data_IF_734387837021
#
_entry.id   IF_734387837021
#
_cell.length_a   1.000
_cell.length_b   1.000
_cell.length_c   1.000
_cell.angle_alpha   90.00
_cell.angle_beta   90.00
_cell.angle_gamma   90.00
#
_symmetry.space_group_name_H-M   'P 1'
#
loop_
_entity.id
_entity.type
_entity.pdbx_description
1 polymer ?
#
# COMPACT_ATOMS: atom_id res chain seq x y z
N UNK A 1 -14.84 12.96 14.75
CA UNK A 1 -14.61 11.83 13.93
C UNK A 1 -15.98 11.13 13.53
N UNK A 2 -16.23 11.13 12.47
CA UNK A 2 -17.51 9.65 12.43
C UNK A 2 -16.50 8.13 12.66
N UNK A 3 -17.64 7.40 13.13
CA UNK A 3 -17.21 6.17 13.91
C UNK A 3 -16.82 5.44 12.67
N UNK A 4 -15.60 4.34 12.65
CA UNK A 4 -15.40 3.59 10.99
C UNK A 4 -16.58 2.60 11.08
N UNK A 5 -16.98 2.10 12.07
CA UNK A 5 -18.19 0.86 12.35
C UNK A 5 -19.54 1.93 11.57
N UNK A 6 -20.12 3.10 11.67
CA UNK A 6 -21.29 3.96 11.26
C UNK A 6 -20.95 4.40 9.70
N UNK A 7 -19.54 4.67 9.50
CA UNK A 7 -19.29 5.01 7.84
C UNK A 7 -19.85 3.53 7.20
N UNK A 8 -19.01 2.81 7.75
CA UNK A 8 -19.20 1.16 7.37
C UNK A 8 -20.09 0.21 7.03
N UNK A 9 -20.94 0.79 7.51
CA UNK A 9 -23.09 0.50 8.03
C UNK A 9 -23.72 1.56 7.01
N UNK A 10 -23.08 2.69 6.97
CA UNK A 10 -23.77 3.01 5.31
C UNK A 10 -23.20 3.18 4.17
N UNK A 11 -22.18 2.61 4.19
CA UNK A 11 -21.28 2.12 2.74
C UNK A 11 -22.50 0.69 2.25
N UNK A 12 -22.72 -0.26 3.62
CA UNK A 12 -22.90 -1.57 3.44
C UNK A 12 -24.49 -1.88 3.22
N UNK A 13 -25.37 -0.29 3.57
CA UNK A 13 -26.37 -0.03 3.00
C UNK A 13 -26.51 0.48 1.77
N UNK A 14 -25.12 0.62 1.12
CA UNK A 14 -25.65 1.23 -0.64
C UNK A 14 -26.02 2.26 -0.41
N UNK A 15 -25.33 3.77 0.84
CA UNK A 15 -25.29 4.98 0.73
C UNK A 15 -24.04 5.31 -0.47
N UNK A 16 -24.22 6.34 -1.75
CA UNK A 16 -23.18 6.66 -2.25
C UNK A 16 -22.70 8.22 -1.69
N UNK A 17 -23.22 8.44 -1.03
CA UNK A 17 -22.54 9.96 -0.07
C UNK A 17 -21.51 9.06 0.72
N UNK A 18 -21.48 8.66 1.29
CA UNK A 18 -20.64 8.14 2.14
C UNK A 18 -19.53 6.92 1.67
N UNK A 19 -19.68 6.44 0.56
CA UNK A 19 -18.83 5.98 -0.63
C UNK A 19 -18.33 6.95 -0.73
N UNK A 20 -18.65 7.93 -1.37
CA UNK A 20 -17.64 9.49 -1.80
C UNK A 20 -16.86 10.08 -1.23
N UNK A 21 -17.82 10.17 -0.27
CA UNK A 21 -16.45 10.84 1.11
C UNK A 21 -15.10 10.27 1.32
N UNK A 22 -15.33 8.47 1.65
CA UNK A 22 -14.46 7.74 1.54
C UNK A 22 -13.52 7.55 0.91
N UNK A 23 -13.67 7.55 -0.54
CA UNK A 23 -12.94 7.31 -1.60
C UNK A 23 -12.24 8.70 -1.89
N UNK A 24 -12.82 9.78 -2.04
CA UNK A 24 -11.97 10.87 -1.50
C UNK A 24 -11.20 11.01 -0.65
N UNK A 25 -11.38 10.94 0.79
CA UNK A 25 -10.45 10.79 1.76
C UNK A 25 -9.50 10.12 1.43
N UNK A 26 -9.77 8.88 1.00
CA UNK A 26 -8.40 7.76 0.97
C UNK A 26 -7.98 7.48 -0.04
N UNK A 27 -8.41 7.49 -1.63
CA UNK A 27 -7.65 7.55 -2.75
C UNK A 27 -6.71 8.20 -3.01
N UNK A 28 -6.31 9.23 -2.65
CA UNK A 28 -5.04 9.60 -3.27
C UNK A 28 -4.13 9.34 -2.11
N UNK A 29 -4.00 9.05 -0.72
CA UNK A 29 -2.94 8.50 -0.10
C UNK A 29 -3.17 7.10 -0.63
N UNK A 30 -3.66 6.24 -1.21
CA UNK A 30 -4.42 5.10 -1.30
C UNK A 30 -2.93 5.01 -3.01
N UNK A 31 -3.93 5.43 -3.59
CA UNK A 31 -2.29 5.76 -4.75
C UNK A 31 -1.07 6.09 -4.95
N UNK A 32 -0.68 7.24 -3.98
CA UNK A 32 0.91 7.36 -3.63
C UNK A 32 1.33 5.84 -3.18
N UNK A 33 0.73 5.24 -1.99
CA UNK A 33 1.26 3.85 -1.60
C UNK A 33 1.66 2.68 -2.68
N UNK A 34 0.18 2.71 -3.60
CA UNK A 34 0.81 1.76 -4.72
C UNK A 34 1.34 2.43 -5.67
N UNK A 35 1.48 3.56 -6.13
CA UNK A 35 2.27 3.81 -7.21
C UNK A 35 3.96 3.60 -6.77
N UNK A 36 4.41 3.58 -5.32
CA UNK A 36 5.30 3.56 -4.66
C UNK A 36 5.46 1.80 -4.56
N UNK A 37 4.77 1.24 -4.40
CA UNK A 37 4.58 0.01 -4.19
C UNK A 37 5.07 -1.03 -5.67
N UNK A 38 4.57 -0.41 -6.22
CA UNK A 38 4.32 -1.17 -7.94
C UNK A 38 5.59 -0.37 -8.89
N UNK A 39 5.46 0.51 -8.81
CA UNK A 39 6.12 1.26 -9.63
C UNK A 39 6.01 1.76 -10.94
N UNK A 40 4.41 1.33 -11.72
CA UNK A 40 4.11 1.48 -12.68
C UNK A 40 2.71 2.39 -12.13
N UNK A 41 2.92 3.39 -12.61
CA UNK A 41 1.39 4.76 -12.30
C UNK A 41 0.18 4.51 -12.84
N UNK A 42 0.20 3.46 -14.22
CA UNK A 42 -1.19 3.04 -14.87
C UNK A 42 -1.79 1.74 -14.26
N UNK A 43 -0.91 1.11 -13.85
CA UNK A 43 -1.30 -0.31 -13.24
C UNK A 43 -1.81 0.16 -11.35
N UNK A 44 -0.94 1.37 -10.48
CA UNK A 44 -1.57 1.52 -9.76
C UNK A 44 -3.06 2.39 -9.71
N UNK A 45 -3.26 2.87 -10.80
CA UNK A 45 -4.28 3.41 -10.96
C UNK A 45 -5.62 2.44 -10.99
N UNK A 46 -5.45 1.67 -11.82
CA UNK A 46 -6.07 0.14 -11.87
C UNK A 46 -6.42 -0.53 -10.80
N UNK A 47 -5.68 -0.68 -10.07
CA UNK A 47 -5.21 -1.19 -8.73
C UNK A 47 -6.15 -0.22 -7.71
N UNK A 48 -6.12 0.74 -7.41
CA UNK A 48 -6.71 1.16 -6.38
C UNK A 48 -8.44 1.54 -7.35
N UNK A 49 -8.61 1.75 -8.58
CA UNK A 49 -10.27 1.72 -8.89
C UNK A 49 -10.92 0.36 -8.98
N UNK A 50 -9.74 -0.63 -9.08
CA UNK A 50 -10.64 -1.97 -8.44
C UNK A 50 -11.08 -2.19 -7.30
N UNK A 51 -9.95 -1.76 -6.25
CA UNK A 51 -9.98 -2.04 -5.17
C UNK A 51 -11.31 -1.13 -4.70
N UNK A 52 -11.50 -0.15 -4.98
CA UNK A 52 -13.06 0.58 -4.73
C UNK A 52 -14.35 0.29 -5.35
N UNK A 53 -14.26 -0.06 -6.49
CA UNK A 53 -15.40 -0.77 -7.15
C UNK A 53 -15.37 -2.24 -6.23
N UNK A 54 -14.93 -2.97 -5.95
CA UNK A 54 -14.53 -4.08 -5.45
C UNK A 54 -15.57 -4.10 -3.95
N UNK A 55 -14.89 -2.90 -2.88
CA UNK A 55 -15.83 -2.38 -1.67
C UNK A 55 -16.79 -2.13 -2.06
N UNK A 56 -17.35 -1.36 -3.03
CA UNK A 56 -18.60 -1.35 -3.75
C UNK A 56 -19.60 -2.11 -3.69
N UNK A 57 -19.02 -2.92 -4.88
CA UNK A 57 -19.71 -4.63 -5.00
C UNK A 57 -19.96 -5.27 -3.86
N UNK A 58 -19.33 -5.64 -2.78
CA UNK A 58 -18.79 -6.49 -1.33
C UNK A 58 -18.69 -5.48 -0.14
N UNK A 59 -19.70 -4.83 -0.08
CA UNK A 59 -19.18 -4.39 1.56
C UNK A 59 -19.14 -5.01 2.40
N UNK A 60 -18.64 -6.21 2.84
CA UNK A 60 -18.56 -7.18 3.81
C UNK A 60 -17.51 -8.06 4.41
N UNK A 61 -16.49 -7.00 4.03
CA UNK A 61 -14.80 -7.37 4.51
C UNK A 61 -14.14 -6.89 5.57
N UNK A 62 -14.82 -5.40 5.73
CA UNK A 62 -14.50 -4.83 7.14
C UNK A 62 -15.09 -5.43 8.57
N UNK A 63 -13.91 -5.71 9.69
CA UNK A 63 -14.55 -6.42 10.74
C UNK A 63 -13.75 -5.17 11.73
N UNK A 64 -14.59 -4.29 12.18
CA UNK A 64 -14.03 -3.25 13.23
C UNK A 64 -13.03 -3.92 14.59
N UNK A 65 -13.64 -5.33 14.62
CA UNK A 65 -13.00 -5.47 15.40
C UNK A 65 -11.24 -6.29 15.67
N UNK A 66 -11.24 -5.95 14.31
CA UNK A 66 -9.60 -6.23 13.57
C UNK A 66 -9.06 -5.19 13.53
N UNK A 67 -9.25 -4.10 13.25
CA UNK A 67 -8.91 -2.71 13.23
C UNK A 67 -9.60 -1.68 12.36
N UNK A 68 -8.54 -0.28 12.15
CA UNK A 68 -9.61 1.04 11.52
C UNK A 68 -9.50 0.59 10.07
N UNK A 69 -10.59 1.41 9.51
CA UNK A 69 -11.38 1.12 8.20
C UNK A 69 -9.87 1.50 7.19
N UNK A 70 -9.12 2.16 8.22
CA UNK A 70 -7.67 2.89 7.09
C UNK A 70 -7.02 1.69 6.55
N UNK A 71 -6.67 0.93 8.07
CA UNK A 71 -5.98 -0.36 7.88
C UNK A 71 -6.40 -1.49 7.31
N UNK A 72 -7.94 -1.44 6.95
CA UNK A 72 -8.06 -2.31 6.06
C UNK A 72 -8.48 -2.26 4.41
N UNK A 73 -8.29 -0.81 4.44
CA UNK A 73 -8.11 -0.67 2.74
C UNK A 73 -6.54 -0.15 2.70
N UNK A 74 -6.04 0.02 3.45
CA UNK A 74 -4.20 -0.42 3.31
C UNK A 74 -4.04 -2.16 2.96
N UNK A 75 -4.95 -3.29 3.90
CA UNK A 75 -4.81 -4.24 3.62
C UNK A 75 -5.23 -5.05 2.46
N UNK A 76 -6.28 -4.64 1.76
CA UNK A 76 -6.61 -4.91 0.40
C UNK A 76 -5.88 -4.21 -0.67
N UNK A 77 -5.26 -3.02 -0.65
CA UNK A 77 -4.30 -2.50 -1.45
C UNK A 77 -2.44 -3.17 -1.76
N UNK A 78 -2.46 -3.60 -0.24
CA UNK A 78 -1.38 -4.09 -0.63
C UNK A 78 -1.39 -5.66 -0.65
N UNK A 79 -2.28 -6.22 -0.77
CA UNK A 79 -2.59 -7.52 -1.04
C UNK A 79 -2.52 -7.34 -3.35
N UNK A 80 -3.66 -6.59 -3.39
CA UNK A 80 -3.62 -6.16 -4.82
C UNK A 80 -2.25 -5.96 -5.31
N UNK A 81 -1.26 -4.90 -5.16
CA UNK A 81 -0.21 -4.77 -5.25
C UNK A 81 0.95 -5.88 -5.31
N UNK A 82 1.20 -7.06 -4.70
CA UNK A 82 1.14 -8.34 -4.19
C UNK A 82 1.17 -9.33 -5.41
N UNK A 83 -0.52 -9.08 -5.71
CA UNK A 83 -1.15 -10.32 -6.65
C UNK A 83 -0.60 -9.27 -7.76
N UNK A 84 -0.53 -8.64 -8.27
CA UNK A 84 0.34 -8.19 -9.48
C UNK A 84 1.46 -8.17 -9.53
N UNK A 85 2.06 -7.97 -9.04
CA UNK A 85 3.45 -8.76 -8.74
C UNK A 85 4.12 -9.91 -9.04
N UNK A 86 3.32 -10.67 -8.36
CA UNK A 86 2.88 -12.33 -8.65
C UNK A 86 2.75 -12.57 -9.95
N UNK A 87 1.34 -12.16 -10.48
CA UNK A 87 1.49 -12.37 -11.92
C UNK A 87 2.07 -12.04 -13.30
N UNK A 88 3.18 -10.96 -12.51
CA UNK A 88 4.57 -10.61 -13.77
C UNK A 88 5.65 -11.58 -14.12
N UNK A 89 5.62 -12.54 -12.92
CA UNK A 89 6.71 -13.49 -13.19
C UNK A 89 8.46 -12.64 -12.66
N UNK A 90 9.02 -13.50 -12.22
CA UNK A 90 10.55 -13.53 -12.58
C UNK A 90 11.67 -12.24 -13.51
N UNK A 91 10.64 -12.50 -14.89
CA UNK A 91 11.61 -12.06 -16.17
C UNK A 91 11.59 -10.45 -16.15
N UNK A 92 10.08 -10.18 -15.86
CA UNK A 92 10.01 -8.67 -15.90
C UNK A 92 10.40 -8.08 -14.61
N UNK A 93 10.67 -8.73 -13.42
CA UNK A 93 11.58 -8.39 -12.39
C UNK A 93 12.71 -7.82 -12.51
N UNK A 94 13.11 -8.52 -13.45
CA UNK A 94 14.51 -7.79 -13.81
C UNK A 94 15.13 -6.43 -14.64
N UNK A 95 14.01 -5.70 -15.26
CA UNK A 95 13.86 -5.09 -15.96
C UNK A 95 13.48 -3.60 -15.26
N UNK A 96 12.96 -3.87 -13.76
CA UNK A 96 13.48 -2.65 -13.38
C UNK A 96 13.84 -1.37 -13.19
N UNK A 97 15.02 -1.72 -13.87
CA UNK A 97 16.34 -0.41 -13.92
C UNK A 97 15.52 0.80 -14.61
N UNK A 98 14.45 0.41 -15.55
CA UNK A 98 14.05 1.80 -16.40
C UNK A 98 11.98 2.16 -16.03
N UNK A 99 11.84 2.33 -14.28
CA UNK A 99 10.92 2.39 -13.96
C UNK A 99 10.72 4.29 -14.31
N UNK A 100 11.33 4.99 -15.44
CA UNK A 100 10.49 6.33 -15.52
C UNK A 100 9.54 6.23 -16.00
N UNK A 101 8.46 7.08 -14.15
CA UNK A 101 7.69 7.40 -14.79
C UNK A 101 7.00 8.33 -13.43
N UNK A 102 7.63 8.78 -12.72
CA UNK A 102 6.90 10.00 -11.68
C UNK A 102 7.95 11.38 -12.09
N UNK A 103 7.36 11.90 -13.25
CA UNK A 103 7.57 13.21 -13.55
C UNK A 103 6.31 14.04 -13.21
N UNK A 104 7.26 14.58 -11.84
CA UNK A 104 6.82 15.80 -10.88
C UNK A 104 7.47 16.03 -9.51
N UNK A 105 8.48 14.54 -9.41
CA UNK A 105 8.79 14.41 -7.63
C UNK A 105 10.12 15.01 -7.87
N UNK A 106 11.03 15.95 -7.31
CA UNK A 106 12.07 15.88 -7.03
C UNK A 106 13.06 14.33 -6.92
N UNK A 107 13.60 13.66 -8.21
CA UNK A 107 14.34 12.66 -7.69
C UNK A 107 15.18 12.70 -6.57
N UNK A 108 14.64 12.56 -5.33
CA UNK A 108 15.65 11.90 -4.31
C UNK A 108 16.50 10.98 -4.51
N UNK A 109 17.77 10.86 -3.76
CA UNK A 109 18.20 9.93 -3.78
C UNK A 109 17.90 8.88 -3.21
N UNK A 110 17.24 9.15 -1.86
CA UNK A 110 16.23 8.34 -1.04
C UNK A 110 15.26 7.29 -2.09
N UNK A 111 14.45 8.51 -2.67
CA UNK A 111 13.41 7.87 -3.34
C UNK A 111 14.06 6.41 -4.45
N UNK A 112 15.37 6.65 -5.07
CA UNK A 112 15.83 6.20 -6.40
C UNK A 112 16.22 4.58 -5.01
N UNK A 113 16.94 5.08 -4.04
CA UNK A 113 17.27 3.70 -3.38
C UNK A 113 15.62 2.87 -2.86
N UNK A 114 14.88 3.57 -2.21
CA UNK A 114 13.51 3.03 -2.28
C UNK A 114 12.84 2.25 -3.24
N UNK A 115 13.29 2.61 -4.23
CA UNK A 115 13.10 2.20 -5.51
C UNK A 115 13.14 0.40 -6.00
N UNK A 116 14.98 0.61 -5.40
CA UNK A 116 15.41 -0.63 -5.54
C UNK A 116 15.40 -1.95 -4.92
N UNK A 117 14.40 -1.53 -3.96
CA UNK A 117 13.96 -2.11 -2.59
C UNK A 117 13.03 -3.47 -3.11
N UNK A 118 13.03 -4.82 -2.98
CA UNK A 118 12.09 -5.52 -3.28
C UNK A 118 10.72 -5.14 -2.64
N UNK A 119 9.58 -5.54 -3.76
CA UNK A 119 8.46 -4.76 -3.47
C UNK A 119 7.82 -5.27 -1.77
N UNK A 120 7.70 -6.30 -1.06
CA UNK A 120 7.91 -6.18 0.02
C UNK A 120 8.45 -5.62 1.26
N UNK A 121 9.70 -5.26 0.90
CA UNK A 121 10.93 -4.18 1.38
C UNK A 121 9.79 -2.80 1.62
N UNK A 122 9.37 -2.78 0.61
CA UNK A 122 8.92 -1.29 -0.19
C UNK A 122 8.01 -1.36 0.80
N UNK A 123 6.65 -2.15 0.85
CA UNK A 123 5.51 -2.28 1.52
C UNK A 123 5.48 -1.76 3.15
N UNK A 124 6.02 -2.57 3.84
CA UNK A 124 6.50 -2.39 4.98
C UNK A 124 7.25 -1.46 5.57
N UNK A 125 8.13 -0.62 4.46
CA UNK A 125 8.83 0.48 5.35
C UNK A 125 7.94 1.81 4.95
N UNK A 126 6.78 1.92 3.64
CA UNK A 126 6.24 2.90 3.29
C UNK A 126 5.09 2.24 4.47
N UNK A 127 4.16 1.94 4.89
CA UNK A 127 3.17 1.44 6.49
C UNK A 127 3.93 2.11 7.63
N UNK A 128 5.31 1.30 7.84
CA UNK A 128 5.69 1.90 9.24
C UNK A 128 6.14 3.98 8.87
N UNK A 129 7.01 4.03 7.91
CA UNK A 129 7.83 5.31 7.78
C UNK A 129 6.98 6.10 7.52
N UNK A 130 6.23 6.05 6.72
CA UNK A 130 5.40 7.14 5.83
C UNK A 130 3.74 7.23 6.51
N UNK A 131 3.20 6.33 6.80
CA UNK A 131 1.74 6.23 7.56
C UNK A 131 2.12 6.01 8.67
N UNK A 132 3.15 5.42 9.28
CA UNK A 132 3.17 5.45 10.68
C UNK A 132 2.26 4.50 11.70
N UNK A 133 2.08 3.58 10.58
CA UNK A 133 1.24 2.42 11.72
C UNK A 133 2.18 1.43 12.62
N UNK A 134 1.43 0.98 13.30
CA UNK A 134 2.52 0.23 14.66
C UNK A 134 2.37 -1.23 13.60
N UNK A 135 3.63 -1.81 14.77
CA UNK A 135 4.01 -3.11 14.27
C UNK A 135 2.72 -3.82 14.53
N UNK A 136 1.62 -3.58 15.57
CA UNK A 136 0.73 -4.57 15.21
C UNK A 136 -0.55 -4.80 13.95
N UNK A 137 -0.42 -2.75 14.23
CA UNK A 137 -1.53 -2.53 12.49
C UNK A 137 -0.53 -3.31 11.20
N UNK A 138 0.26 -3.22 11.33
CA UNK A 138 0.87 -3.76 9.47
C UNK A 138 0.48 -5.13 9.86
N UNK A 139 1.08 -5.91 11.12
CA UNK A 139 0.82 -7.34 11.05
C UNK A 139 -1.00 -7.40 10.46
N UNK A 140 -1.74 -6.70 11.13
CA UNK A 140 -2.97 -6.92 10.30
C UNK A 140 -3.34 -6.72 8.83
N UNK A 141 -2.47 -5.74 8.43
CA UNK A 141 -2.97 -5.01 7.11
C UNK A 141 -2.48 -6.12 6.37
N UNK A 142 -1.08 -6.51 6.61
CA UNK A 142 -0.08 -7.74 6.18
C UNK A 142 -0.18 -8.76 5.95
N UNK A 143 -1.63 -9.27 7.32
CA UNK A 143 -1.40 -10.76 7.67
C UNK A 143 -0.55 -11.72 7.91
N UNK A 144 0.30 -10.56 8.44
CA UNK A 144 1.91 -11.48 8.84
C UNK A 144 1.66 -11.43 10.47
N UNK A 145 3.00 -12.24 11.26
CA UNK A 145 3.33 -12.61 12.49
C UNK A 145 4.04 -11.22 12.74
N UNK A 146 3.51 -10.69 14.09
CA UNK A 146 4.61 -9.35 14.54
C UNK A 146 5.93 -9.48 14.45
N UNK A 147 6.54 -10.41 15.04
CA UNK A 147 7.95 -11.14 14.40
C UNK A 147 8.04 -11.25 13.57
N UNK A 148 7.70 -11.25 12.08
CA UNK A 148 7.83 -11.02 10.96
C UNK A 148 7.73 -9.85 10.45
N UNK A 149 6.77 -9.34 10.74
CA UNK A 149 6.70 -7.41 10.49
C UNK A 149 8.08 -6.55 11.20
N UNK A 150 8.61 -7.11 12.58
CA UNK A 150 9.85 -6.31 13.38
C UNK A 150 11.33 -7.19 12.39
N UNK A 151 11.08 -8.25 11.97
CA UNK A 151 12.39 -9.16 11.54
C UNK A 151 12.32 -7.97 9.83
N UNK A 152 11.92 -7.90 9.32
CA UNK A 152 11.30 -7.94 7.71
C UNK A 152 11.34 -5.88 7.41
N UNK A 153 10.69 -5.43 8.87
CA UNK A 153 11.63 -3.76 8.94
C UNK A 153 12.97 -3.57 9.08
N UNK A 154 13.28 -4.70 9.94
CA UNK A 154 14.59 -4.66 9.76
C UNK A 154 15.44 -5.05 8.94
N UNK A 155 15.08 -5.90 8.15
CA UNK A 155 15.97 -5.97 6.66
C UNK A 155 15.75 -4.91 5.67
N UNK A 156 14.51 -4.60 5.52
CA UNK A 156 13.67 -3.46 4.72
C UNK A 156 15.02 -2.44 4.44
N UNK A 157 15.07 -2.27 6.41
CA UNK A 157 16.22 -0.48 6.74
C UNK A 157 17.80 -0.68 5.92
N UNK A 158 18.38 -1.96 6.67
CA UNK A 158 19.25 -2.58 6.03
C UNK A 158 19.77 -2.17 4.69
N UNK A 159 18.57 -3.11 3.57
CA UNK A 159 18.54 -2.95 2.35
C UNK A 159 19.07 -1.31 1.87
N UNK A 160 18.04 -0.59 2.90
CA UNK A 160 17.57 0.86 1.76
C UNK A 160 19.02 1.80 2.34
N UNK A 161 19.61 1.31 3.84
CA UNK A 161 20.86 1.96 4.22
C UNK A 161 22.06 1.38 2.44
N UNK A 162 22.30 -0.13 2.92
CA UNK A 162 23.37 -0.36 1.62
C UNK A 162 23.00 0.09 0.17
N UNK A 163 22.42 0.39 -0.23
CA UNK A 163 21.38 1.00 -1.67
C UNK A 163 21.70 2.25 -1.55
N UNK A 164 21.49 3.35 -0.54
CA UNK A 164 22.30 4.56 -0.69
C UNK A 164 23.25 4.76 -0.30
N UNK A 165 24.70 4.16 0.82
CA UNK A 165 25.21 4.56 0.81
C UNK A 165 26.21 3.42 -0.91
N UNK A 166 25.86 2.66 -1.41
CA UNK A 166 26.46 2.69 -2.93
C UNK A 166 25.58 3.65 -3.89
N UNK A 167 24.96 4.67 -3.77
CA UNK A 167 25.24 5.56 -4.87
C UNK A 167 25.67 6.77 -4.67
N UNK A 168 26.17 7.14 -3.62
CA UNK A 168 27.30 8.26 -3.35
C UNK A 168 28.31 7.50 -4.09
#
# INVERSE_FOLDING_TARGET
>A
MADDREIWKKISQGNADAFDALYRENAPRLLVFVRRVIGDPQAAEDVVQEMFTQIWNRPNGFQPERGTLLAYLYGIAAKRAADWWRKRGPSDRASEDQVSGCQGETVSIVGDAFRRLPEEQRRLLWLREVEGHSYDEIAVILRKPVGTVKSGLFRAREALRRIWLNTR
#
